data_IF_664895917834
#
_entry.id   IF_664895917834
#
_cell.length_a   1.000
_cell.length_b   1.000
_cell.length_c   1.000
_cell.angle_alpha   90.00
_cell.angle_beta   90.00
_cell.angle_gamma   90.00
#
_symmetry.space_group_name_H-M   'P 1'
#
loop_
_entity.id
_entity.type
_entity.pdbx_description
1 polymer ?
#
# COMPACT_ATOMS: atom_id res chain seq x y z
N UNK A 1 23.36 16.92 -3.41
CA UNK A 1 22.81 15.88 -3.17
C UNK A 1 23.46 14.57 -4.23
N UNK A 2 23.20 15.07 -5.55
CA UNK A 2 23.80 14.11 -6.53
C UNK A 2 25.48 13.73 -6.43
N UNK A 3 26.39 14.78 -5.51
CA UNK A 3 27.39 13.65 -5.33
C UNK A 3 27.54 12.94 -3.88
N UNK A 4 26.53 12.78 -2.94
CA UNK A 4 26.91 12.25 -1.85
C UNK A 4 25.52 10.85 -2.11
N UNK A 5 25.04 10.96 -3.57
CA UNK A 5 24.64 9.39 -4.08
C UNK A 5 24.40 9.50 -5.46
N UNK A 6 25.10 9.08 -6.38
CA UNK A 6 25.41 8.76 -7.68
C UNK A 6 24.10 8.78 -8.20
N UNK A 7 23.38 7.75 -7.87
CA UNK A 7 21.83 6.98 -7.98
C UNK A 7 20.29 8.45 -7.88
N UNK A 8 20.73 9.58 -7.23
CA UNK A 8 20.54 10.65 -7.16
C UNK A 8 19.66 11.04 -8.60
N UNK A 9 18.73 11.07 -9.03
CA UNK A 9 18.39 11.81 -10.74
C UNK A 9 17.98 13.29 -10.35
N UNK A 10 18.33 14.35 -11.08
CA UNK A 10 17.21 15.92 -10.83
C UNK A 10 17.59 16.06 -12.77
N UNK A 11 16.82 17.01 -12.88
CA UNK A 11 17.31 17.51 -14.31
C UNK A 11 16.41 19.01 -14.12
N UNK A 12 16.97 20.06 -14.32
CA UNK A 12 16.86 21.72 -14.90
C UNK A 12 16.56 22.11 -15.84
N UNK A 13 15.27 22.97 -15.97
CA UNK A 13 15.43 24.02 -17.34
C UNK A 13 15.37 25.33 -16.89
N UNK A 14 16.61 26.02 -17.19
CA UNK A 14 16.48 27.49 -16.60
C UNK A 14 15.83 28.49 -17.40
N UNK A 15 15.78 29.54 -17.03
CA UNK A 15 15.02 30.54 -17.98
C UNK A 15 16.65 30.89 -18.39
N UNK A 16 16.27 32.81 -19.72
CA UNK A 16 17.74 33.62 -19.48
C UNK A 16 18.36 34.12 -18.32
N UNK A 17 17.76 34.42 -17.59
CA UNK A 17 18.32 35.11 -16.48
C UNK A 17 18.66 34.30 -15.37
N UNK A 18 19.34 32.51 -15.96
CA UNK A 18 19.47 32.15 -15.22
C UNK A 18 19.00 31.17 -13.31
N UNK A 19 17.75 32.01 -13.90
CA UNK A 19 16.64 31.70 -12.68
C UNK A 19 15.65 29.95 -13.34
N UNK A 20 15.41 29.30 -11.93
CA UNK A 20 15.03 28.09 -11.76
C UNK A 20 13.77 28.05 -12.94
N UNK A 21 13.27 27.70 -13.88
CA UNK A 21 11.88 27.65 -14.77
C UNK A 21 11.21 26.01 -14.56
N UNK A 22 11.88 25.23 -14.43
CA UNK A 22 11.46 23.95 -13.90
C UNK A 22 12.44 22.81 -13.27
N UNK A 23 12.50 22.35 -12.48
CA UNK A 23 12.81 21.64 -11.65
C UNK A 23 12.39 19.78 -11.47
N UNK A 24 12.90 18.76 -11.94
CA UNK A 24 12.98 17.40 -11.11
C UNK A 24 14.16 17.24 -10.44
N UNK A 25 13.02 15.79 -9.52
CA UNK A 25 14.32 14.95 -8.59
C UNK A 25 13.30 14.26 -8.13
N UNK A 26 14.48 12.95 -8.33
CA UNK A 26 13.84 11.56 -6.90
C UNK A 26 15.17 11.01 -6.66
N UNK A 27 15.24 11.02 -5.31
CA UNK A 27 16.06 10.18 -4.95
C UNK A 27 16.46 8.42 -5.31
N UNK A 28 17.61 7.78 -5.12
CA UNK A 28 17.83 6.09 -5.31
C UNK A 28 16.63 5.61 -4.59
N UNK A 29 16.22 5.63 -3.76
CA UNK A 29 15.26 4.86 -2.82
C UNK A 29 14.02 5.08 -3.47
N UNK A 30 13.69 6.13 -4.20
CA UNK A 30 12.38 6.23 -4.66
C UNK A 30 12.14 5.84 -5.90
N UNK A 31 13.00 5.67 -6.72
CA UNK A 31 13.52 5.09 -8.32
C UNK A 31 13.46 3.86 -7.98
N UNK A 32 13.99 3.08 -6.95
CA UNK A 32 13.98 2.05 -6.79
C UNK A 32 12.81 1.10 -6.29
N UNK A 33 11.97 2.36 -5.58
CA UNK A 33 10.50 2.06 -5.02
C UNK A 33 9.64 1.84 -6.50
N UNK A 34 9.78 2.58 -7.27
CA UNK A 34 8.99 2.69 -8.44
C UNK A 34 8.94 1.35 -9.12
N UNK A 35 9.83 0.39 -9.03
CA UNK A 35 9.58 -0.95 -9.80
C UNK A 35 9.00 -1.65 -9.13
N UNK A 36 8.45 -1.54 -7.60
CA UNK A 36 7.41 -2.37 -6.84
C UNK A 36 6.16 -1.61 -6.95
N UNK A 37 6.11 0.04 -6.74
CA UNK A 37 5.15 0.80 -6.70
C UNK A 37 4.21 1.64 -7.25
N UNK A 38 5.04 1.52 -8.67
CA UNK A 38 4.66 2.54 -9.50
C UNK A 38 3.34 2.28 -10.58
N UNK A 39 3.02 1.08 -10.77
CA UNK A 39 1.42 0.14 -11.08
C UNK A 39 0.65 1.70 -11.31
N UNK A 40 -0.01 2.94 -9.85
CA UNK A 40 -0.54 3.54 -10.07
C UNK A 40 -0.06 5.03 -9.25
N UNK A 41 0.09 5.75 -9.87
CA UNK A 41 0.96 6.94 -9.49
C UNK A 41 -0.16 8.55 -9.34
N UNK A 42 -0.10 8.79 -7.80
CA UNK A 42 -0.88 10.16 -8.28
C UNK A 42 0.10 11.42 -8.51
N UNK A 43 -0.32 12.26 -9.21
CA UNK A 43 0.57 13.58 -8.99
C UNK A 43 -0.53 14.42 -8.96
N UNK A 44 -0.10 15.67 -7.59
CA UNK A 44 -0.78 16.40 -7.29
C UNK A 44 -0.04 17.78 -7.44
N UNK A 45 -0.24 18.89 -7.66
CA UNK A 45 0.68 19.97 -7.77
C UNK A 45 -0.14 20.96 -6.40
N UNK A 46 0.80 20.90 -5.35
CA UNK A 46 -0.30 22.24 -4.50
C UNK A 46 0.55 23.36 -4.56
N UNK A 47 -0.21 24.35 -4.46
CA UNK A 47 -0.44 25.65 -4.60
C UNK A 47 0.41 25.98 -2.77
N UNK A 48 1.37 26.08 -2.80
CA UNK A 48 2.02 26.82 -1.82
C UNK A 48 3.11 27.64 -1.99
N UNK A 49 2.55 28.78 -2.56
CA UNK A 49 3.70 29.96 -2.93
C UNK A 49 5.32 29.93 -1.73
N UNK A 50 5.88 29.30 -2.23
CA UNK A 50 7.64 29.32 -1.67
C UNK A 50 8.00 30.79 -2.10
N UNK A 51 8.83 31.22 -1.09
CA UNK A 51 9.48 32.75 -1.53
C UNK A 51 9.68 33.00 -2.84
N UNK A 52 9.90 32.18 -3.83
CA UNK A 52 9.44 32.01 -5.00
C UNK A 52 8.62 31.97 -5.46
N UNK A 53 7.68 31.99 -5.52
CA UNK A 53 6.14 31.60 -6.26
C UNK A 53 6.47 30.66 -6.91
N UNK A 54 7.08 29.65 -7.11
CA UNK A 54 7.34 27.91 -7.89
C UNK A 54 6.10 27.13 -7.47
N UNK A 55 5.52 26.34 -8.39
CA UNK A 55 4.33 25.39 -8.01
C UNK A 55 4.91 23.89 -7.77
N UNK A 56 4.79 23.48 -6.53
CA UNK A 56 4.84 22.09 -6.01
C UNK A 56 4.64 20.66 -6.29
N UNK A 57 5.01 19.95 -7.45
CA UNK A 57 4.22 18.88 -7.95
C UNK A 57 5.30 17.44 -6.89
N UNK A 58 4.36 16.87 -6.63
CA UNK A 58 4.64 15.21 -6.05
C UNK A 58 4.14 14.09 -6.76
N UNK A 59 5.03 13.13 -7.00
CA UNK A 59 4.70 11.99 -7.66
C UNK A 59 4.90 10.70 -6.23
N UNK A 60 3.14 10.29 -6.23
CA UNK A 60 2.83 9.78 -4.95
C UNK A 60 2.24 8.37 -5.37
N UNK A 61 3.49 6.81 -5.19
CA UNK A 61 2.73 6.08 -4.84
C UNK A 61 2.50 5.13 -4.00
N UNK A 62 1.43 3.90 -3.90
CA UNK A 62 1.15 3.24 -2.73
C UNK A 62 1.57 2.09 -2.34
N UNK A 63 2.78 2.18 -0.90
CA UNK A 63 3.56 0.81 -0.88
C UNK A 63 2.61 -0.61 -0.10
N UNK A 64 3.05 -1.45 -0.13
CA UNK A 64 2.59 -2.68 0.25
C UNK A 64 1.94 -2.65 1.99
N UNK A 65 1.85 -1.77 2.36
CA UNK A 65 1.30 -1.42 3.34
C UNK A 65 0.12 -0.57 3.41
N UNK A 66 -0.49 -0.13 1.82
CA UNK A 66 -1.31 0.78 1.66
C UNK A 66 -1.38 2.17 1.93
N UNK A 67 -0.12 2.35 1.93
CA UNK A 67 0.83 3.91 2.70
C UNK A 67 1.65 4.21 1.39
N UNK A 68 1.19 6.19 1.44
CA UNK A 68 1.56 6.86 0.22
C UNK A 68 3.44 6.53 0.11
N UNK A 69 3.96 6.47 -0.90
CA UNK A 69 5.29 6.77 -0.96
C UNK A 69 5.52 7.64 -2.20
N UNK A 70 6.27 8.13 -1.42
CA UNK A 70 7.15 9.71 -2.43
C UNK A 70 8.00 9.04 -3.28
N UNK A 71 7.88 8.85 -4.80
CA UNK A 71 8.90 8.70 -6.01
C UNK A 71 9.30 9.74 -6.51
N UNK A 72 8.77 10.95 -6.23
CA UNK A 72 9.81 11.76 -6.64
C UNK A 72 9.04 13.59 -6.81
N UNK A 73 9.58 14.02 -7.17
CA UNK A 73 9.04 16.13 -7.10
C UNK A 73 9.52 16.85 -8.07
N UNK A 74 8.86 18.14 -8.95
CA UNK A 74 9.05 19.10 -8.93
C UNK A 74 9.08 20.08 -8.47
N UNK A 75 9.66 20.84 -9.08
CA UNK A 75 9.39 22.40 -9.22
C UNK A 75 8.61 23.40 -10.32
N UNK A 76 7.89 23.66 -10.35
CA UNK A 76 7.70 24.44 -11.89
C UNK A 76 7.40 26.07 -11.91
N UNK A 77 7.36 26.80 -11.93
CA UNK A 77 7.05 28.35 -12.74
C UNK A 77 5.87 28.58 -12.59
N UNK A 78 5.41 27.86 -13.63
CA UNK A 78 3.78 27.57 -14.16
C UNK A 78 3.09 26.39 -14.60
N UNK A 79 1.55 26.10 -14.48
CA UNK A 79 1.18 24.97 -14.75
C UNK A 79 0.92 24.99 -16.20
N UNK A 80 1.95 25.39 -17.01
CA UNK A 80 1.40 25.53 -18.50
C UNK A 80 1.36 23.88 -19.37
N UNK A 81 1.40 23.04 -20.06
CA UNK A 81 1.02 22.24 -20.70
C UNK A 81 2.73 22.04 -21.35
N UNK A 82 3.64 22.49 -22.21
CA UNK A 82 4.52 22.45 -21.97
C UNK A 82 5.58 21.86 -20.71
N UNK A 83 5.37 22.55 -19.39
CA UNK A 83 5.86 22.77 -18.39
C UNK A 83 5.83 20.69 -17.97
N UNK A 84 4.36 20.68 -17.91
CA UNK A 84 4.08 19.25 -17.24
C UNK A 84 4.77 18.05 -18.93
N UNK A 85 4.54 19.14 -19.89
CA UNK A 85 5.06 17.75 -20.95
C UNK A 85 6.88 17.17 -20.78
N UNK A 86 7.25 18.54 -20.76
CA UNK A 86 8.44 18.68 -19.90
C UNK A 86 8.99 17.35 -18.43
N UNK A 87 7.88 17.69 -17.31
CA UNK A 87 8.20 17.21 -16.49
C UNK A 87 7.97 15.48 -16.89
N UNK A 88 6.98 15.41 -17.63
CA UNK A 88 6.66 13.73 -17.49
C UNK A 88 7.70 13.61 -18.65
N UNK A 89 8.17 13.32 -19.19
CA UNK A 89 9.24 13.13 -19.84
C UNK A 89 9.96 12.88 -18.88
N UNK A 90 10.54 14.08 -18.51
CA UNK A 90 11.78 13.45 -17.64
C UNK A 90 11.80 13.12 -16.05
N UNK A 91 10.53 12.64 -15.53
CA UNK A 91 10.26 11.50 -15.22
C UNK A 91 10.26 9.95 -15.78
N UNK A 92 9.98 10.06 -16.81
CA UNK A 92 9.76 8.87 -17.70
C UNK A 92 11.39 8.57 -17.89
N UNK A 93 12.11 9.27 -18.14
CA UNK A 93 13.30 8.70 -18.08
C UNK A 93 14.68 8.64 -16.88
N UNK A 94 13.77 9.33 -15.58
CA UNK A 94 14.22 8.66 -14.11
C UNK A 94 14.14 7.20 -14.25
N UNK A 95 12.59 6.81 -14.77
CA UNK A 95 12.19 5.76 -14.39
C UNK A 95 12.75 4.63 -15.11
N UNK A 96 13.65 4.78 -16.02
CA UNK A 96 14.46 4.08 -17.25
C UNK A 96 13.27 3.87 -17.74
N UNK A 97 12.39 4.39 -18.76
CA UNK A 97 11.45 4.68 -19.49
C UNK A 97 10.69 3.51 -19.26
N UNK A 98 9.93 3.34 -18.08
CA UNK A 98 8.97 2.86 -17.36
C UNK A 98 7.34 3.65 -17.18
N UNK A 99 6.66 3.77 -17.72
CA UNK A 99 5.57 4.32 -17.53
C UNK A 99 4.28 3.81 -16.51
N UNK A 100 3.84 3.96 -15.64
CA UNK A 100 3.10 3.54 -14.48
C UNK A 100 2.05 3.13 -15.37
N UNK A 101 0.91 2.21 -14.69
CA UNK A 101 -0.35 1.49 -15.37
C UNK A 101 -1.27 2.45 -15.44
N UNK A 102 -1.25 3.30 -14.33
CA UNK A 102 -2.18 4.36 -14.03
C UNK A 102 -1.78 5.57 -13.48
N UNK A 103 -2.72 7.02 -14.28
CA UNK A 103 -2.08 8.17 -13.32
C UNK A 103 -3.30 8.95 -12.67
N UNK A 104 -2.97 9.05 -11.21
CA UNK A 104 -4.00 9.97 -11.04
C UNK A 104 -3.30 11.62 -10.61
N UNK A 105 -4.84 12.50 -11.40
CA UNK A 105 -4.35 13.79 -10.85
C UNK A 105 -5.31 14.46 -10.84
N UNK A 106 -4.91 16.19 -9.83
CA UNK A 106 -5.94 16.88 -10.05
C UNK A 106 -6.58 18.05 -10.62
N UNK A 107 -5.36 18.01 -11.22
CA UNK A 107 -5.60 18.87 -12.60
C UNK A 107 -6.49 18.81 -14.07
N UNK A 108 -7.05 19.36 -13.69
CA UNK A 108 -8.60 18.87 -14.16
C UNK A 108 -9.25 19.96 -14.38
N UNK A 109 -9.27 21.09 -14.65
CA UNK A 109 -10.83 22.46 -15.49
C UNK A 109 -11.44 21.56 -16.69
N UNK A 110 -10.03 21.13 -17.66
CA UNK A 110 -10.52 20.33 -18.52
C UNK A 110 -11.17 19.13 -18.81
N UNK A 111 -11.19 18.24 -17.92
CA UNK A 111 -11.44 16.99 -17.70
C UNK A 111 -12.11 16.67 -16.51
N UNK A 112 -13.04 17.40 -16.07
CA UNK A 112 -13.93 17.01 -15.12
C UNK A 112 -15.33 17.36 -15.39
N UNK A 113 -15.68 17.88 -16.16
CA UNK A 113 -17.28 18.29 -16.71
C UNK A 113 -18.01 16.73 -17.30
N UNK A 114 -17.79 16.14 -16.38
CA UNK A 114 -18.74 14.59 -16.89
C UNK A 114 -19.13 13.55 -15.70
N UNK A 115 -18.31 13.65 -14.53
CA UNK A 115 -18.44 12.45 -13.99
C UNK A 115 -18.68 12.95 -12.74
N UNK A 116 -19.53 14.07 -12.27
CA UNK A 116 -20.12 14.02 -10.86
C UNK A 116 -21.22 14.59 -10.48
N UNK A 117 -22.29 13.42 -10.47
CA UNK A 117 -23.73 13.78 -10.35
C UNK A 117 -24.07 12.52 -9.65
N UNK A 118 -24.76 12.80 -8.02
CA UNK A 118 -24.97 11.71 -7.40
C UNK A 118 -24.35 10.52 -6.58
N UNK A 119 -24.64 10.88 -5.26
CA UNK A 119 -25.89 10.54 -4.58
C UNK A 119 -25.95 10.92 -3.15
N UNK A 120 -26.66 11.54 -2.28
CA UNK A 120 -26.42 12.26 -1.40
C UNK A 120 -26.69 11.55 0.58
N UNK A 121 -26.51 11.97 1.31
CA UNK A 121 -26.16 11.58 2.76
C UNK A 121 -27.73 11.48 3.30
N UNK A 122 -28.17 10.52 4.17
CA UNK A 122 -28.50 11.04 5.51
C UNK A 122 -28.77 9.82 6.81
N UNK A 123 -28.71 9.86 8.17
CA UNK A 123 -28.53 9.08 9.43
C UNK A 123 -29.81 9.19 10.21
N UNK A 124 -30.18 8.24 10.96
CA UNK A 124 -30.60 7.84 12.11
C UNK A 124 -32.01 7.08 12.29
N UNK A 125 -32.24 6.26 13.56
CA UNK A 125 -31.40 6.22 14.41
C UNK A 125 -32.20 4.86 15.64
N UNK A 126 -32.10 3.99 15.81
CA UNK A 126 -31.75 2.90 17.09
C UNK A 126 -33.05 2.64 17.45
N UNK A 127 -33.09 1.26 18.21
CA UNK A 127 -32.79 0.48 19.07
C UNK A 127 -32.21 -1.14 19.35
N UNK A 128 -31.26 -2.05 19.54
CA UNK A 128 -31.19 -3.37 20.21
C UNK A 128 -29.73 -3.82 19.94
N UNK A 129 -28.74 -3.23 19.76
CA UNK A 129 -27.27 -3.91 19.46
C UNK A 129 -26.38 -3.78 20.87
N UNK A 130 -26.96 -2.77 22.12
CA UNK A 130 -25.89 -2.65 22.26
C UNK A 130 -24.85 -3.43 24.07
N UNK A 131 -25.64 -4.27 23.56
CA UNK A 131 -24.56 -5.55 24.80
C UNK A 131 -23.70 -6.43 23.85
N UNK A 132 -23.50 -7.03 22.59
CA UNK A 132 -22.66 -7.25 22.24
C UNK A 132 -21.56 -6.50 22.03
N UNK A 133 -21.82 -5.12 21.38
CA UNK A 133 -20.62 -4.50 21.08
C UNK A 133 -19.83 -3.76 22.19
N UNK A 134 -20.75 -3.95 23.34
CA UNK A 134 -20.01 -3.63 24.68
C UNK A 134 -19.58 -4.66 24.98
N UNK A 135 -19.55 -5.83 24.90
CA UNK A 135 -18.41 -7.16 25.59
C UNK A 135 -17.67 -7.16 24.21
N UNK A 136 -17.65 -6.89 23.07
CA UNK A 136 -16.45 -6.91 21.62
C UNK A 136 -15.68 -5.82 22.21
N UNK A 137 -16.50 -4.42 22.35
CA UNK A 137 -15.58 -3.59 22.82
C UNK A 137 -14.56 -3.59 23.85
N UNK A 138 -15.21 -4.52 24.85
CA UNK A 138 -14.57 -4.29 26.45
C UNK A 138 -12.83 -5.40 25.55
N UNK A 139 -13.22 -6.50 24.69
CA UNK A 139 -11.94 -7.18 24.17
C UNK A 139 -11.01 -6.61 23.75
N UNK A 140 -11.39 -6.06 22.78
CA UNK A 140 -10.66 -5.50 21.98
C UNK A 140 -9.90 -3.80 22.15
N UNK A 141 -10.58 -3.75 23.23
CA UNK A 141 -9.68 -1.92 23.94
C UNK A 141 -9.08 -1.89 24.80
N UNK A 142 -9.07 -3.38 25.92
CA UNK A 142 -8.64 -3.34 26.80
C UNK A 142 -7.49 -4.14 27.06
N UNK A 143 -7.04 -5.22 25.97
CA UNK A 143 -5.70 -5.91 25.81
C UNK A 143 -4.25 -5.13 25.57
N UNK A 144 -3.93 -5.27 26.58
CA UNK A 144 -2.55 -4.72 26.83
C UNK A 144 -1.46 -5.19 26.03
N UNK A 145 -1.48 -6.33 25.98
CA UNK A 145 -0.78 -7.37 25.39
C UNK A 145 -1.38 -8.54 24.56
N UNK A 146 -0.67 -8.61 23.83
CA UNK A 146 -0.89 -9.67 22.41
C UNK A 146 -1.34 -10.88 23.09
N UNK A 147 -0.58 -11.67 24.11
CA UNK A 147 -1.04 -12.98 24.50
C UNK A 147 -2.56 -12.89 25.36
N UNK A 148 -2.74 -11.37 26.20
CA UNK A 148 -3.88 -11.44 26.64
C UNK A 148 -5.28 -11.22 25.86
N UNK A 149 -4.95 -10.69 24.41
CA UNK A 149 -5.53 -10.63 23.56
C UNK A 149 -6.12 -11.98 22.87
N UNK A 150 -5.44 -12.53 22.57
CA UNK A 150 -5.48 -14.01 21.84
C UNK A 150 -6.03 -14.78 23.33
N UNK A 151 -5.92 -14.71 24.29
CA UNK A 151 -7.02 -15.17 25.50
C UNK A 151 -8.36 -15.08 25.32
N UNK A 152 -8.61 -13.28 25.39
CA UNK A 152 -9.81 -12.83 26.29
C UNK A 152 -10.68 -13.05 24.09
N UNK A 153 -9.40 -12.81 22.81
CA UNK A 153 -11.02 -13.13 21.96
C UNK A 153 -11.09 -14.45 21.68
N UNK A 154 -10.28 -15.48 22.24
CA UNK A 154 -10.63 -17.38 22.07
C UNK A 154 -11.95 -17.36 23.15
N UNK A 155 -12.10 -16.64 24.18
CA UNK A 155 -12.92 -16.92 24.98
C UNK A 155 -14.01 -16.55 24.87
N UNK A 156 -14.16 -15.20 24.11
CA UNK A 156 -15.19 -14.67 23.03
C UNK A 156 -15.68 -15.61 21.78
N UNK A 157 -14.94 -15.65 21.03
CA UNK A 157 -15.24 -17.19 20.14
C UNK A 157 -15.81 -17.83 21.10
N UNK A 158 -15.43 -18.53 22.32
CA UNK A 158 -16.11 -19.97 23.00
C UNK A 158 -17.89 -19.39 22.96
N UNK A 159 -17.58 -18.18 23.76
CA UNK A 159 -18.62 -17.82 24.23
C UNK A 159 -19.65 -17.64 23.45
N UNK A 160 -19.48 -17.35 22.03
CA UNK A 160 -20.41 -17.04 21.11
C UNK A 160 -20.45 -17.74 20.55
N UNK A 161 -19.78 -19.42 20.25
CA UNK A 161 -19.75 -20.52 19.23
C UNK A 161 -19.21 -20.40 18.35
N UNK A 162 -18.42 -19.82 18.07
CA UNK A 162 -17.97 -19.88 16.83
C UNK A 162 -16.34 -19.91 16.31
N UNK A 163 -16.05 -21.36 17.26
CA UNK A 163 -14.83 -21.41 17.31
C UNK A 163 -15.07 -22.61 15.99
N UNK A 164 -15.63 -23.53 15.76
CA UNK A 164 -15.42 -24.42 14.75
C UNK A 164 -15.87 -23.90 13.29
N UNK A 165 -15.35 -23.05 12.89
CA UNK A 165 -15.95 -22.85 11.10
C UNK A 165 -14.69 -23.25 10.64
N UNK A 166 -13.93 -24.46 10.44
CA UNK A 166 -12.74 -25.11 9.41
C UNK A 166 -12.61 -24.50 8.27
N UNK A 167 -13.99 -23.69 7.63
CA UNK A 167 -13.86 -22.85 6.26
C UNK A 167 -13.36 -21.56 6.48
N UNK A 168 -13.15 -20.99 7.51
CA UNK A 168 -13.05 -19.41 7.67
C UNK A 168 -11.60 -19.42 7.80
N UNK A 169 -10.80 -20.63 8.03
CA UNK A 169 -8.81 -20.81 8.87
C UNK A 169 -8.35 -21.10 7.34
N UNK A 170 -9.20 -21.45 6.12
CA UNK A 170 -8.11 -22.26 5.06
C UNK A 170 -7.87 -21.16 4.23
N UNK A 171 -8.86 -20.42 3.79
CA UNK A 171 -8.55 -19.32 2.79
C UNK A 171 -8.02 -17.57 3.46
N UNK A 172 -8.67 -17.49 4.75
CA UNK A 172 -7.87 -16.61 5.79
C UNK A 172 -6.11 -17.27 5.95
N UNK A 173 -5.64 -18.06 6.45
CA UNK A 173 -4.45 -18.70 6.45
C UNK A 173 -3.89 -18.76 4.77
N UNK A 174 -4.22 -18.88 3.45
CA UNK A 174 -3.87 -18.67 2.53
C UNK A 174 -3.53 -16.90 2.07
N UNK A 175 -4.57 -16.22 2.75
CA UNK A 175 -3.74 -14.37 3.29
C UNK A 175 -2.84 -14.27 3.99
N UNK A 176 -2.90 -15.11 5.32
CA UNK A 176 -1.78 -14.72 6.67
C UNK A 176 -0.57 -15.13 6.16
N UNK A 177 -0.50 -15.91 5.68
CA UNK A 177 0.73 -16.53 5.31
C UNK A 177 1.71 -15.66 4.12
N UNK A 178 0.73 -15.10 2.67
CA UNK A 178 1.38 -14.25 2.12
C UNK A 178 1.52 -12.66 2.30
N UNK A 179 0.58 -12.42 3.11
CA UNK A 179 0.42 -10.75 3.15
C UNK A 179 0.95 -10.11 4.36
N UNK A 180 1.20 -8.87 4.22
CA UNK A 180 1.60 -8.02 5.30
C UNK A 180 0.38 -7.81 6.21
N UNK A 181 1.19 -7.89 8.00
CA UNK A 181 0.05 -7.76 8.96
C UNK A 181 -1.10 -6.71 8.51
N UNK A 182 -1.02 -5.36 8.02
CA UNK A 182 -1.37 -4.35 7.48
C UNK A 182 -2.36 -5.04 6.80
N UNK A 183 -2.13 -5.56 5.49
CA UNK A 183 -3.07 -5.82 4.72
C UNK A 183 -4.00 -7.24 4.75
N UNK A 184 -3.34 -7.88 5.64
CA UNK A 184 -3.94 -9.09 6.38
C UNK A 184 -5.44 -8.66 6.83
N UNK A 185 -5.09 -7.48 7.91
CA UNK A 185 -6.38 -6.93 8.61
C UNK A 185 -7.00 -6.48 7.80
N UNK A 186 -7.10 -5.45 6.81
CA UNK A 186 -8.38 -5.74 5.76
C UNK A 186 -9.07 -6.50 5.11
N UNK A 187 -8.31 -7.69 4.84
CA UNK A 187 -8.53 -8.90 4.39
C UNK A 187 -9.83 -9.68 6.02
N UNK A 188 -8.98 -9.48 7.10
CA UNK A 188 -10.01 -9.78 8.04
C UNK A 188 -10.97 -9.06 8.20
N UNK A 189 -10.78 -8.09 7.79
CA UNK A 189 -12.06 -6.71 8.03
C UNK A 189 -13.55 -7.72 6.87
N UNK A 190 -13.10 -7.99 5.90
CA UNK A 190 -13.85 -8.31 5.28
C UNK A 190 -14.64 -9.84 5.32
N UNK A 191 -13.76 -10.65 5.82
CA UNK A 191 -13.97 -11.83 6.66
C UNK A 191 -15.12 -11.68 7.33
N UNK A 192 -14.72 -10.43 8.61
CA UNK A 192 -16.03 -10.36 9.75
C UNK A 192 -16.87 -10.08 9.00
N UNK A 193 -17.24 -8.98 8.22
CA UNK A 193 -18.31 -8.10 6.88
C UNK A 193 -18.91 -8.79 6.36
N UNK A 194 -18.52 -10.31 6.04
CA UNK A 194 -19.10 -11.94 5.64
C UNK A 194 -20.51 -11.98 6.39
N UNK A 195 -20.38 -11.57 7.58
CA UNK A 195 -21.49 -12.27 8.77
C UNK A 195 -22.52 -11.16 8.45
N UNK A 196 -22.44 -10.15 7.88
CA UNK A 196 -24.17 -9.45 7.25
C UNK A 196 -24.42 -9.81 6.30
N UNK A 197 -23.89 -10.94 5.59
CA UNK A 197 -23.92 -10.76 3.87
C UNK A 197 -25.17 -12.16 4.20
N UNK A 198 -26.17 -12.01 3.21
CA UNK A 198 -27.04 -12.92 3.03
C UNK A 198 -26.99 -13.28 1.67
N UNK A 199 -26.44 -14.60 0.80
CA UNK A 199 -26.29 -15.23 -0.23
C UNK A 199 -27.65 -15.97 -0.77
N UNK A 200 -28.10 -15.26 -1.75
CA UNK A 200 -28.68 -16.21 -2.26
C UNK A 200 -28.66 -16.35 -3.98
N UNK A 201 -29.06 -17.66 -4.30
CA UNK A 201 -28.55 -17.90 -5.40
C UNK A 201 -29.65 -17.71 -6.91
N UNK A 202 -29.31 -17.18 -7.61
CA UNK A 202 -30.35 -16.57 -8.52
C UNK A 202 -30.43 -17.52 -9.48
N UNK A 203 -29.17 -17.83 -10.17
CA UNK A 203 -29.10 -18.55 -11.24
C UNK A 203 -28.12 -19.61 -11.59
N UNK A 204 -28.27 -20.37 -12.15
CA UNK A 204 -26.97 -21.60 -12.14
C UNK A 204 -27.16 -22.17 -13.93
N UNK A 205 -26.14 -22.32 -14.47
CA UNK A 205 -25.92 -22.82 -15.98
C UNK A 205 -24.64 -23.51 -16.11
N UNK A 206 -23.89 -24.74 -16.28
CA UNK A 206 -23.10 -24.82 -16.88
C UNK A 206 -21.36 -24.74 -16.26
N UNK A 207 -21.87 -24.95 -14.31
CA UNK A 207 -20.86 -23.95 -14.25
C UNK A 207 -20.35 -22.93 -13.92
N UNK A 208 -21.26 -22.14 -14.09
CA UNK A 208 -21.32 -20.64 -13.97
C UNK A 208 -22.82 -20.39 -12.95
N UNK A 209 -22.45 -19.64 -11.90
CA UNK A 209 -23.52 -19.08 -11.07
C UNK A 209 -23.43 -17.91 -10.65
N UNK A 210 -24.60 -17.37 -10.56
CA UNK A 210 -25.21 -15.91 -10.21
C UNK A 210 -25.80 -15.87 -9.19
N UNK A 211 -25.55 -14.69 -8.50
CA UNK A 211 -25.90 -14.72 -6.66
C UNK A 211 -26.41 -13.36 -6.31
N UNK A 212 -27.23 -13.00 -5.81
CA UNK A 212 -27.49 -11.79 -5.58
C UNK A 212 -27.42 -12.05 -3.61
N UNK A 213 -26.39 -10.78 -3.37
CA UNK A 213 -25.83 -11.21 -2.30
C UNK A 213 -26.65 -9.42 -1.20
N UNK A 214 -27.17 -10.04 -0.44
CA UNK A 214 -27.76 -8.60 0.71
C UNK A 214 -27.13 -8.30 1.50
N UNK A 215 -26.21 -7.38 1.74
CA UNK A 215 -25.69 -6.33 2.74
C UNK A 215 -26.14 -6.33 3.95
N UNK A 216 -26.54 -6.71 5.08
CA UNK A 216 -27.45 -6.09 5.99
C UNK A 216 -26.14 -4.54 6.72
N UNK A 217 -26.35 -3.57 6.04
CA UNK A 217 -26.02 -2.62 6.63
C UNK A 217 -26.53 -1.97 7.61
N UNK A 218 -27.94 -1.94 7.82
CA UNK A 218 -28.69 -1.81 9.43
C UNK A 218 -29.73 -2.91 9.29
N UNK A 219 -30.42 -3.63 10.23
CA UNK A 219 -31.15 -3.68 10.55
C UNK A 219 -32.18 -4.25 9.48
N UNK A 220 -32.99 -3.02 8.59
CA UNK A 220 -33.70 -3.39 7.91
C UNK A 220 -32.96 -2.75 6.11
N UNK A 221 -31.54 -2.31 5.83
CA UNK A 221 -31.41 -1.78 5.04
C UNK A 221 -30.27 -3.19 4.36
N UNK A 222 -30.65 -3.60 3.60
CA UNK A 222 -29.88 -4.22 2.18
C UNK A 222 -29.37 -4.08 0.89
N UNK A 223 -28.04 -3.53 1.04
CA UNK A 223 -27.38 -3.45 0.11
C UNK A 223 -27.31 -4.42 -0.75
N UNK A 224 -27.87 -5.04 -1.94
CA UNK A 224 -27.32 -5.87 -2.98
C UNK A 224 -26.65 -5.65 -3.89
N UNK A 225 -26.14 -6.67 -4.26
CA UNK A 225 -24.80 -6.87 -5.16
C UNK A 225 -25.16 -8.29 -5.83
N UNK A 226 -24.73 -8.18 -7.25
CA UNK A 226 -24.41 -9.39 -7.78
C UNK A 226 -23.35 -9.95 -7.68
N UNK A 227 -23.06 -11.06 -7.53
CA UNK A 227 -21.49 -12.01 -7.41
C UNK A 227 -21.38 -13.36 -8.65
N UNK A 228 -21.05 -12.97 -9.38
CA UNK A 228 -20.48 -13.90 -10.00
C UNK A 228 -19.39 -15.06 -9.64
N UNK A 229 -20.00 -16.46 -9.89
CA UNK A 229 -18.55 -17.74 -9.65
C UNK A 229 -18.77 -18.44 -10.97
N UNK A 230 -17.99 -18.49 -11.57
CA UNK A 230 -17.50 -19.72 -11.99
C UNK A 230 -16.52 -20.90 -11.84
N UNK A 231 -17.12 -21.45 -11.22
CA UNK A 231 -16.21 -23.07 -10.72
C UNK A 231 -15.28 -23.86 -11.55
N UNK A 232 -15.46 -24.06 -13.05
CA UNK A 232 -14.39 -24.26 -13.95
C UNK A 232 -13.35 -23.89 -13.89
N UNK A 233 -13.43 -22.28 -13.89
CA UNK A 233 -12.33 -21.07 -14.28
C UNK A 233 -11.77 -20.76 -12.85
N UNK A 234 -12.37 -21.26 -11.77
CA UNK A 234 -12.29 -21.17 -10.25
C UNK A 234 -12.14 -19.41 -10.05
N UNK A 235 -13.34 -18.87 -10.83
CA UNK A 235 -13.44 -17.49 -10.69
C UNK A 235 -15.00 -16.20 -10.10
N UNK A 236 -14.31 -15.90 -9.18
CA UNK A 236 -15.04 -14.88 -8.52
C UNK A 236 -15.25 -13.49 -9.23
N UNK A 237 -16.28 -12.67 -9.60
CA UNK A 237 -16.60 -11.25 -9.75
C UNK A 237 -17.53 -10.87 -8.67
N UNK A 238 -17.17 -9.41 -8.20
CA UNK A 238 -18.43 -8.98 -7.53
C UNK A 238 -18.86 -7.36 -8.14
N UNK A 239 -20.36 -7.30 -8.48
CA UNK A 239 -20.13 -5.83 -8.46
C UNK A 239 -19.90 -4.71 -7.65
N UNK A 240 -19.23 -4.92 -6.44
CA UNK A 240 -18.71 -3.76 -6.06
C UNK A 240 -17.38 -3.36 -5.92
N UNK A 241 -16.84 -4.65 -6.98
CA UNK A 241 -15.69 -4.01 -7.79
C UNK A 241 -14.34 -3.76 -6.39
N UNK A 242 -14.37 -4.23 -5.20
CA UNK A 242 -13.58 -3.94 -4.37
C UNK A 242 -12.20 -5.39 -4.49
N UNK A 243 -12.03 -5.72 -5.44
CA UNK A 243 -10.90 -6.57 -5.80
C UNK A 243 -10.27 -5.90 -6.99
N UNK A 244 -10.84 -5.47 -7.70
CA UNK A 244 -10.50 -4.49 -8.87
C UNK A 244 -9.94 -2.89 -8.26
N UNK A 245 -10.19 -2.33 -7.24
CA UNK A 245 -9.95 -1.57 -6.56
C UNK A 245 -9.12 -1.21 -5.91
N UNK A 246 -9.00 -2.49 -5.05
CA UNK A 246 -8.11 -2.65 -4.01
C UNK A 246 -7.31 -4.10 -3.85
N UNK A 247 -7.53 -5.01 -4.85
CA UNK A 247 -6.65 -6.21 -4.84
C UNK A 247 -7.14 -6.86 -3.19
N UNK A 248 -8.34 -6.91 -2.95
CA UNK A 248 -8.87 -7.63 -1.46
C UNK A 248 -10.07 -7.96 -2.02
N UNK A 249 -10.55 -9.35 -2.20
CA UNK A 249 -11.93 -9.89 -2.15
C UNK A 249 -12.81 -9.34 -1.12
N UNK A 250 -13.71 -8.52 -1.37
CA UNK A 250 -15.13 -8.14 -0.59
C UNK A 250 -15.48 -9.63 0.19
N UNK A 251 -16.17 -8.66 1.30
CA UNK A 251 -17.40 -9.74 2.01
C UNK A 251 -18.18 -10.72 1.02
N UNK A 252 -18.86 -9.83 -0.26
CA UNK A 252 -19.77 -10.60 -0.88
C UNK A 252 -19.31 -11.61 -1.60
N UNK A 253 -18.16 -11.85 -2.41
CA UNK A 253 -17.54 -12.33 -2.86
C UNK A 253 -17.47 -13.44 -1.40
N UNK A 254 -16.57 -13.49 -0.21
CA UNK A 254 -15.99 -14.27 0.74
C UNK A 254 -17.37 -15.03 1.17
N UNK A 255 -18.42 -14.37 1.05
CA UNK A 255 -19.67 -14.96 1.10
C UNK A 255 -19.94 -16.05 0.25
N UNK A 256 -19.77 -15.83 -0.77
CA UNK A 256 -20.60 -16.58 -2.23
C UNK A 256 -19.86 -17.65 -2.06
N UNK A 257 -18.09 -17.92 -1.82
CA UNK A 257 -17.44 -18.50 -1.85
C UNK A 257 -17.42 -19.30 -0.45
N UNK A 258 -17.76 -19.03 0.65
CA UNK A 258 -18.84 -19.69 1.80
C UNK A 258 -19.99 -20.87 1.27
N UNK A 259 -20.82 -20.03 0.51
CA UNK A 259 -22.05 -20.27 -0.21
C UNK A 259 -21.34 -21.83 -0.87
N UNK A 260 -20.72 -21.67 -1.72
CA UNK A 260 -20.01 -23.10 -2.28
C UNK A 260 -18.88 -23.62 -1.92
N UNK A 261 -18.51 -23.21 -0.35
CA UNK A 261 -17.64 -24.62 0.31
C UNK A 261 -16.36 -24.48 -0.39
N UNK A 262 -15.97 -23.45 -1.11
CA UNK A 262 -14.98 -23.00 -1.73
C UNK A 262 -13.78 -23.31 -0.65
N UNK A 263 -12.80 -23.94 -0.75
CA UNK A 263 -11.21 -23.97 0.66
C UNK A 263 -10.27 -23.11 0.43
N UNK A 264 -10.32 -23.46 -0.77
CA UNK A 264 -8.92 -21.85 -1.29
C UNK A 264 -9.47 -21.37 -2.89
N UNK A 265 -8.66 -20.08 -2.79
CA UNK A 265 -8.99 -19.36 -3.74
C UNK A 265 -8.31 -19.70 -4.48
N UNK A 266 -8.10 -19.25 -6.58
CA UNK A 266 -7.26 -19.17 -7.10
C UNK A 266 -5.88 -17.96 -6.70
N UNK A 267 -4.93 -18.19 -6.58
CA UNK A 267 -3.45 -17.14 -6.74
C UNK A 267 -3.94 -16.19 -6.94
N UNK A 268 -4.67 -16.31 -8.35
CA UNK A 268 -5.27 -14.60 -9.09
C UNK A 268 -5.52 -13.72 -7.93
N UNK A 269 -5.93 -13.93 -7.02
CA UNK A 269 -6.69 -12.76 -5.73
C UNK A 269 -5.76 -13.01 -4.92
N UNK A 270 -4.68 -13.71 -4.65
CA UNK A 270 -3.24 -13.64 -3.91
C UNK A 270 -2.11 -12.29 -4.69
N UNK A 271 -2.20 -11.18 -4.62
CA UNK A 271 -1.46 -10.36 -5.14
C UNK A 271 -0.07 -10.17 -4.31
N UNK A 272 1.14 -10.47 -5.09
CA UNK A 272 2.33 -10.33 -4.56
C UNK A 272 2.31 -8.85 -4.03
N UNK A 273 1.76 -7.90 -4.91
CA UNK A 273 2.12 -6.57 -4.27
C UNK A 273 1.69 -6.44 -2.86
N UNK A 274 1.34 -6.94 -2.37
CA UNK A 274 1.02 -6.90 -0.90
C UNK A 274 1.65 -8.15 -0.24
N UNK A 275 2.36 -8.59 -0.66
CA UNK A 275 3.37 -10.17 0.33
C UNK A 275 4.21 -9.43 0.93
N UNK A 276 4.24 -10.17 1.87
CA UNK A 276 5.53 -9.92 2.85
C UNK A 276 6.64 -10.73 2.57
N UNK A 277 6.92 -11.67 1.52
CA UNK A 277 7.51 -12.66 1.05
C UNK A 277 8.85 -11.82 -0.10
N UNK A 278 8.68 -10.91 -0.39
CA UNK A 278 8.92 -10.08 -1.63
C UNK A 278 9.80 -9.11 -1.18
N UNK A 279 11.26 -9.83 -1.41
CA UNK A 279 12.45 -8.46 -1.11
C UNK A 279 12.61 -7.48 -1.80
N UNK A 280 12.18 -5.97 -1.34
CA UNK A 280 12.22 -4.98 -2.14
C UNK A 280 13.82 -4.30 -1.98
N UNK A 281 14.58 -3.78 -2.72
CA UNK A 281 15.70 -3.19 -2.95
C UNK A 281 15.49 -1.91 -2.22
N UNK A 282 14.61 -1.27 -2.60
CA UNK A 282 14.45 0.20 -1.53
C UNK A 282 14.64 -0.03 -0.43
N UNK A 283 14.43 -0.88 0.85
CA UNK A 283 14.86 -1.23 1.91
C UNK A 283 15.78 -1.19 2.19
N UNK A 284 17.10 -1.11 1.45
CA UNK A 284 18.29 -1.17 1.45
C UNK A 284 18.75 -0.42 1.05
N UNK A 285 18.45 0.85 0.04
CA UNK A 285 18.98 2.14 -0.30
C UNK A 285 18.67 3.03 1.09
N UNK A 286 19.56 3.82 1.62
CA UNK A 286 19.79 4.36 2.41
C UNK A 286 19.31 5.81 2.08
N UNK A 287 18.49 6.51 3.10
CA UNK A 287 17.78 8.05 2.79
C UNK A 287 18.59 8.79 3.66
N UNK A 288 18.09 10.13 3.89
CA UNK A 288 18.82 11.23 4.94
C UNK A 288 18.24 11.13 6.21
N UNK A 289 17.18 10.65 6.48
CA UNK A 289 16.26 10.73 6.81
C UNK A 289 15.89 9.52 8.37
N UNK A 290 16.77 8.19 7.82
CA UNK A 290 16.70 7.01 8.49
C UNK A 290 17.78 7.41 9.84
N UNK A 291 16.90 6.47 10.49
CA UNK A 291 17.41 5.96 12.35
C UNK A 291 18.13 5.74 12.54
N UNK A 292 19.73 5.57 13.54
CA UNK A 292 20.70 4.44 13.24
C UNK A 292 21.07 3.52 13.51
N UNK A 293 19.47 2.52 13.62
CA UNK A 293 19.04 1.29 13.91
C UNK A 293 19.74 0.54 12.42
N UNK A 294 19.09 1.31 11.17
CA UNK A 294 18.79 0.88 9.83
C UNK A 294 20.52 1.03 9.64
N UNK A 295 21.16 1.51 9.93
CA UNK A 295 22.61 1.50 9.61
C UNK A 295 23.44 0.27 9.51
N UNK A 296 23.47 -0.67 10.41
CA UNK A 296 24.70 -1.58 9.77
C UNK A 296 24.36 -3.16 8.64
N UNK A 297 22.52 -3.00 8.53
CA UNK A 297 22.13 -3.58 7.30
C UNK A 297 22.76 -2.79 6.20
N UNK A 298 22.01 -1.84 6.17
CA UNK A 298 22.14 -0.68 4.96
C UNK A 298 23.82 -0.15 4.62
N UNK A 299 24.80 -0.37 5.75
CA UNK A 299 26.25 -0.25 5.41
C UNK A 299 26.76 -1.44 4.94
N UNK A 300 26.29 -2.56 5.35
CA UNK A 300 26.37 -3.82 4.31
C UNK A 300 26.14 -4.10 2.69
N UNK A 301 24.76 -3.30 3.04
CA UNK A 301 23.94 -3.61 1.73
C UNK A 301 24.77 -2.30 0.48
N UNK A 302 25.02 -1.53 0.85
CA UNK A 302 26.16 -0.25 0.51
C UNK A 302 27.40 -0.74 -0.41
N UNK A 303 28.06 -1.64 0.87
CA UNK A 303 29.58 -2.02 0.19
C UNK A 303 29.18 -3.23 -0.60
N UNK A 304 28.37 -4.35 -0.42
CA UNK A 304 28.08 -5.00 -1.08
C UNK A 304 27.60 -4.23 -2.98
N UNK A 305 27.16 -3.63 -2.72
CA UNK A 305 26.84 -2.96 -4.29
C UNK A 305 27.92 -2.39 -4.88
N UNK A 306 28.94 -1.64 -3.73
CA UNK A 306 30.06 -0.90 -4.58
C UNK A 306 31.18 -2.34 -5.14
N UNK A 307 30.86 -3.18 -4.55
CA UNK A 307 31.87 -3.99 -5.02
C UNK A 307 31.31 -5.07 -5.71
N UNK A 308 30.31 -4.84 -6.22
CA UNK A 308 29.58 -6.09 -7.20
C UNK A 308 29.04 -4.97 -8.51
N UNK A 309 29.35 -3.15 -8.07
CA UNK A 309 29.51 -3.12 -9.02
C UNK A 309 30.85 -2.75 -10.08
N UNK A 310 31.79 -3.07 -9.49
CA UNK A 310 33.48 -2.97 -9.69
C UNK A 310 33.32 -4.66 -10.68
N UNK A 311 32.99 -5.73 -10.42
CA UNK A 311 32.96 -6.56 -11.22
C UNK A 311 32.01 -7.20 -11.74
N UNK A 312 30.56 -6.37 -11.64
CA UNK A 312 29.52 -6.32 -13.14
C UNK A 312 30.27 -5.35 -14.29
N UNK A 313 31.40 -4.45 -13.73
CA UNK A 313 32.17 -3.53 -15.33
C UNK A 313 33.09 -4.32 -15.83
N UNK A 314 33.75 -5.07 -14.91
CA UNK A 314 34.90 -5.96 -15.59
C UNK A 314 34.34 -7.21 -16.25
N UNK A 315 33.18 -7.94 -15.76
CA UNK A 315 32.77 -8.98 -16.19
C UNK A 315 31.67 -8.54 -17.58
N UNK A 316 31.43 -7.19 -17.72
CA UNK A 316 30.75 -7.45 -18.76
C UNK A 316 31.75 -6.64 -20.20
N UNK A 317 32.81 -7.09 -20.01
CA UNK A 317 33.88 -7.16 -21.10
C UNK A 317 34.12 -8.04 -21.83
N UNK A 318 33.65 -9.25 -21.53
CA UNK A 318 33.17 -10.67 -22.42
C UNK A 318 32.19 -11.13 -21.88
N UNK A 319 31.82 -11.82 -22.79
CA UNK A 319 30.32 -13.08 -22.89
C UNK A 319 31.14 -14.04 -21.81
N UNK A 320 31.75 -14.23 -22.07
CA UNK A 320 32.84 -15.62 -20.86
C UNK A 320 32.80 -15.47 -19.78
N UNK A 321 33.50 -13.82 -19.67
CA UNK A 321 33.52 -13.24 -18.14
C UNK A 321 31.96 -13.38 -17.55
N UNK A 322 31.09 -12.67 -18.39
CA UNK A 322 29.23 -12.82 -17.88
C UNK A 322 29.46 -14.41 -17.45
N UNK A 323 29.26 -15.30 -18.52
CA UNK A 323 28.92 -16.49 -17.60
C UNK A 323 29.56 -17.10 -16.65
N UNK A 324 30.60 -16.49 -16.38
CA UNK A 324 31.27 -17.10 -15.02
C UNK A 324 30.45 -16.38 -13.83
N UNK A 325 30.54 -14.69 -14.25
CA UNK A 325 29.77 -14.12 -13.12
C UNK A 325 28.33 -14.50 -12.39
N UNK A 326 27.35 -14.65 -13.44
CA UNK A 326 25.91 -15.84 -13.21
C UNK A 326 26.10 -16.78 -12.58
N UNK A 327 26.99 -18.09 -13.13
CA UNK A 327 27.21 -19.10 -12.39
C UNK A 327 27.83 -19.04 -11.02
N UNK A 328 28.66 -17.92 -10.48
CA UNK A 328 29.46 -17.51 -9.07
C UNK A 328 28.15 -16.93 -7.83
N UNK A 329 27.06 -16.29 -9.11
CA UNK A 329 25.81 -16.06 -7.97
C UNK A 329 25.06 -16.74 -7.88
N UNK A 330 24.72 -17.35 -8.72
CA UNK A 330 23.74 -18.88 -8.53
C UNK A 330 24.44 -19.59 -7.34
N UNK A 331 25.60 -19.75 -7.39
CA UNK A 331 26.08 -20.97 -5.92
C UNK A 331 26.38 -19.75 -4.86
N UNK A 332 26.72 -18.64 -4.67
CA UNK A 332 26.56 -18.00 -3.39
C UNK A 332 25.30 -17.94 -2.76
N UNK A 333 24.31 -17.74 -3.87
CA UNK A 333 23.06 -17.38 -4.05
C UNK A 333 22.63 -18.66 -2.99
N UNK A 334 22.65 -20.08 -3.57
CA UNK A 334 22.29 -21.10 -2.41
C UNK A 334 22.93 -21.20 -1.39
N UNK A 335 24.34 -20.90 -1.27
CA UNK A 335 25.00 -20.83 -0.15
C UNK A 335 24.50 -19.88 0.75
N UNK A 336 24.11 -18.60 0.87
CA UNK A 336 23.39 -18.28 1.49
C UNK A 336 21.95 -18.73 2.08
N UNK A 337 20.99 -19.19 0.94
CA UNK A 337 20.16 -19.73 1.61
C UNK A 337 19.67 -20.95 2.51
N UNK A 338 21.04 -21.68 2.31
CA UNK A 338 21.14 -23.09 3.09
C UNK A 338 21.75 -22.49 4.21
N UNK A 339 22.28 -20.90 4.80
CA UNK A 339 23.08 -20.97 5.88
C UNK A 339 21.79 -20.19 6.60
N UNK A 340 20.92 -19.50 6.11
CA UNK A 340 19.68 -19.20 6.51
C UNK A 340 18.35 -20.02 6.44
N UNK A 341 18.50 -21.18 6.38
CA UNK A 341 17.79 -22.10 6.46
C UNK A 341 18.60 -22.74 8.12
N UNK A 342 19.72 -22.97 7.74
CA UNK A 342 19.97 -23.83 9.36
C UNK A 342 19.90 -22.80 10.33
N UNK A 343 20.15 -21.48 10.13
CA UNK A 343 19.92 -20.34 11.68
C UNK A 343 18.34 -20.41 11.79
N UNK A 344 17.26 -20.62 11.15
CA UNK A 344 16.05 -20.95 11.33
C UNK A 344 15.50 -21.97 12.36
N UNK A 345 16.55 -22.97 12.34
CA UNK A 345 16.22 -24.36 13.40
C UNK A 345 16.65 -24.10 14.30
N UNK A 346 17.53 -23.45 14.83
CA UNK A 346 18.06 -23.07 16.59
C UNK A 346 17.64 -22.09 17.01
N UNK A 347 16.97 -20.91 17.00
CA UNK A 347 16.54 -19.71 17.68
C UNK A 347 15.31 -20.51 18.66
N UNK A 348 16.07 -20.84 19.39
CA UNK A 348 14.83 -20.76 20.68
C UNK A 348 15.59 -20.14 22.03
N UNK A 349 15.21 -19.15 22.72
CA UNK A 349 15.85 -18.66 23.90
C UNK A 349 17.03 -17.81 23.71
N UNK A 350 17.00 -16.63 24.19
CA UNK A 350 16.32 -15.92 25.12
C UNK A 350 16.61 -14.32 24.46
N UNK A 351 15.44 -13.33 24.86
CA UNK A 351 15.20 -12.03 25.47
C UNK A 351 15.94 -11.56 26.78
N UNK A 352 17.18 -10.81 26.65
CA UNK A 352 17.45 -10.54 27.74
C UNK A 352 17.12 -8.57 27.05
N UNK A 353 16.26 -8.09 28.11
CA UNK A 353 16.20 -6.63 28.67
C UNK A 353 17.75 -5.68 28.64
N UNK A 354 17.82 -4.61 27.35
CA UNK A 354 18.64 -3.41 27.82
C UNK A 354 17.74 -2.35 28.30
N UNK A 355 17.51 -2.10 29.56
CA UNK A 355 17.37 -0.45 29.83
C UNK A 355 17.73 0.31 29.05
N UNK A 356 17.40 1.95 28.44
CA UNK A 356 18.08 2.73 27.71
C UNK A 356 18.04 3.78 28.80
N UNK A 357 18.87 4.21 29.44
CA UNK A 357 19.09 5.75 30.05
C UNK A 357 18.41 7.08 29.35
N UNK A 358 18.04 7.82 30.10
CA UNK A 358 17.43 9.41 29.16
C UNK A 358 18.52 10.00 29.04
N UNK A 359 18.54 10.81 27.85
CA UNK A 359 19.41 11.74 27.61
C UNK A 359 18.04 12.45 26.61
N UNK A 360 17.84 14.11 27.47
CA UNK A 360 17.62 15.54 27.43
C UNK A 360 16.38 15.80 26.03
N UNK A 361 15.93 16.89 26.42
CA UNK A 361 14.55 17.40 26.34
C UNK A 361 14.92 18.40 24.68
N UNK A 362 14.60 18.15 23.69
CA UNK A 362 15.02 19.15 22.78
C UNK A 362 13.62 19.91 22.52
N UNK A 363 13.03 20.91 23.09
CA UNK A 363 11.88 21.90 23.01
C UNK A 363 11.80 22.24 21.51
N UNK A 364 10.69 22.29 20.97
CA UNK A 364 9.86 22.93 20.02
C UNK A 364 10.23 24.18 19.94
N UNK A 365 10.37 24.62 18.50
CA UNK A 365 10.35 26.11 18.10
C UNK A 365 8.50 26.47 18.39
N UNK A 366 8.35 27.79 18.32
CA UNK A 366 7.00 28.12 18.36
C UNK A 366 6.11 27.85 17.31
N UNK A 367 5.05 27.53 17.33
CA UNK A 367 4.05 27.19 16.39
C UNK A 367 3.82 28.86 15.78
N UNK A 368 4.07 28.72 14.68
CA UNK A 368 3.44 30.28 13.91
C UNK A 368 2.06 29.79 13.14
N UNK A 369 0.95 30.24 13.20
CA UNK A 369 -0.34 30.56 12.70
C UNK A 369 -0.45 30.17 11.31
N UNK A 370 -1.00 29.16 10.90
CA UNK A 370 -0.73 29.41 9.46
C UNK A 370 -2.30 30.04 8.84
N UNK A 371 -2.08 30.50 8.42
CA UNK A 371 -3.51 31.08 7.34
C UNK A 371 -4.38 30.25 7.06
N UNK A 372 -5.26 29.78 7.43
CA UNK A 372 -6.55 29.12 7.04
C UNK A 372 -7.40 29.97 6.15
N UNK A 373 -7.91 29.07 5.44
CA UNK A 373 -9.40 29.52 4.67
C UNK A 373 -9.76 30.91 4.98
N UNK A 374 -10.29 31.86 3.99
CA UNK A 374 -10.35 33.23 4.30
C UNK A 374 -12.12 33.16 5.04
N UNK A 375 -12.41 33.49 6.61
CA UNK A 375 -13.69 33.22 6.94
C UNK A 375 -14.48 34.91 5.89
N UNK A 376 -15.09 34.88 5.10
CA UNK A 376 -16.28 36.28 4.74
C UNK A 376 -17.45 35.42 4.15
N UNK A 377 -18.47 35.11 5.03
CA UNK A 377 -19.88 36.20 5.27
C UNK A 377 -20.61 35.84 4.23
N UNK A 378 -21.80 35.08 4.17
CA UNK A 378 -22.69 35.22 3.70
C UNK A 378 -23.67 36.26 3.50
N UNK A 379 -23.20 37.19 3.08
CA UNK A 379 -24.47 38.22 3.02
C UNK A 379 -25.65 38.39 2.36
N UNK A 380 -26.72 38.23 3.49
CA UNK A 380 -27.96 37.87 3.25
C UNK A 380 -28.47 39.53 2.49
N UNK A 381 -28.92 39.23 0.95
CA UNK A 381 -29.96 39.89 0.85
C UNK A 381 -31.09 39.27 0.96
N UNK A 382 -32.19 40.13 1.58
CA UNK A 382 -33.73 40.55 1.18
C UNK A 382 -33.67 40.95 0.13
N UNK A 383 -34.41 40.24 -1.07
CA UNK A 383 -35.53 41.21 -1.43
C UNK A 383 -36.21 39.72 -2.46
#
# INVERSE_FOLDING_TARGET
MKEKNQNFFFELELEEDQSIKLAFWADARSIAAFEYFGDVISFDTTYNTNRYNLVYGSFVGVNHHGQSTLLGCSLMKNEEIESFKWLFQCWLRCMGGNAPKGFLTDQCASMKRHIMKNIPSKLNGYKGHAKIEQEMSQVVWNSHSKDSFDRNWNDFLLNFGLVDNKWLSSIEAQFQDVYTHQKFREVQAQFRGKANCITRLTNSALGYSVYEVGEQVSSSIFNKFVVTYDSVAAEIKCQCLLFESRGILCRHALSVLSFEQVSQVSLRYILERWSKKVKRRHTHIKNSHDEPLLEQRSKSFDELVFRSQNICEFASESEELTVILHRAYDTVMIEMEELKAKRKGTSSLSHEDANLESVNELQSPPRIRTRGRPKNRLGSKKY
#
